data_IF_015888479593
#
_entry.id   IF_015888479593
#
_cell.length_a   1.000
_cell.length_b   1.000
_cell.length_c   1.000
_cell.angle_alpha   90.00
_cell.angle_beta   90.00
_cell.angle_gamma   90.00
#
_symmetry.space_group_name_H-M   'P 1'
#
loop_
_entity.id
_entity.type
_entity.pdbx_description
1 polymer ?
#
# COMPACT_ATOMS: atom_id res chain seq x y z
N UNK A 1 11.87 -1.65 -18.03
CA UNK A 1 10.41 -1.57 -17.50
C UNK A 1 9.23 -1.79 -18.59
N UNK A 2 9.66 -1.62 -19.69
CA UNK A 2 8.27 -1.48 -20.51
C UNK A 2 8.40 -2.66 -21.52
N UNK A 3 9.26 -3.92 -21.55
CA UNK A 3 9.16 -5.09 -22.10
C UNK A 3 9.00 -6.29 -21.59
N UNK A 4 8.33 -5.96 -20.64
CA UNK A 4 7.82 -6.43 -19.49
C UNK A 4 6.29 -7.65 -19.46
N UNK A 5 5.47 -6.57 -20.20
CA UNK A 5 3.84 -6.16 -20.36
C UNK A 5 3.35 -7.73 -20.76
N UNK A 6 4.19 -7.95 -21.77
CA UNK A 6 3.46 -9.63 -22.27
C UNK A 6 3.89 -10.62 -21.77
N UNK A 7 5.43 -10.68 -21.43
CA UNK A 7 5.41 -11.59 -20.52
C UNK A 7 5.21 -12.13 -19.14
N UNK A 8 4.49 -10.83 -18.47
CA UNK A 8 3.82 -10.37 -17.39
C UNK A 8 2.39 -11.35 -16.91
N UNK A 9 1.66 -10.51 -18.29
CA UNK A 9 0.28 -11.13 -18.81
C UNK A 9 0.27 -12.93 -19.41
N UNK A 10 1.67 -13.28 -20.10
CA UNK A 10 1.31 -15.04 -19.98
C UNK A 10 1.73 -15.65 -18.65
N UNK A 11 2.25 -14.89 -18.01
CA UNK A 11 2.96 -15.89 -16.42
C UNK A 11 1.65 -15.82 -15.74
N UNK A 12 0.85 -14.21 -15.81
CA UNK A 12 -0.59 -14.49 -15.21
C UNK A 12 -1.32 -15.82 -15.27
N UNK A 13 -1.34 -15.96 -16.66
CA UNK A 13 -2.54 -16.91 -17.84
C UNK A 13 -2.30 -18.15 -16.95
N UNK A 14 -0.79 -18.39 -17.06
CA UNK A 14 -0.40 -19.47 -16.95
C UNK A 14 -0.41 -19.92 -14.93
N UNK A 15 -0.82 -18.99 -14.70
CA UNK A 15 -0.82 -18.97 -13.23
C UNK A 15 -2.44 -18.73 -12.70
N UNK A 16 -3.50 -19.12 -13.35
CA UNK A 16 -5.01 -18.86 -13.05
C UNK A 16 -5.27 -17.71 -12.95
N UNK A 17 -4.48 -16.59 -13.00
CA UNK A 17 -4.95 -14.78 -13.09
C UNK A 17 -5.16 -14.74 -14.72
N UNK A 18 -6.58 -14.12 -14.76
CA UNK A 18 -7.23 -13.32 -16.20
C UNK A 18 -7.29 -12.00 -16.48
N UNK A 19 -6.67 -11.09 -15.33
CA UNK A 19 -6.67 -9.49 -15.20
C UNK A 19 -5.70 -9.17 -14.63
N UNK A 20 -4.78 -8.25 -14.88
CA UNK A 20 -4.00 -7.19 -14.05
C UNK A 20 -4.07 -6.26 -14.16
N UNK A 21 -3.93 -5.32 -13.13
CA UNK A 21 -4.45 -3.72 -12.72
C UNK A 21 -2.70 -3.26 -12.45
N UNK A 22 -2.47 -2.79 -13.22
CA UNK A 22 -1.14 -2.05 -13.52
C UNK A 22 -0.83 -0.80 -12.71
N UNK A 23 0.50 0.30 -12.73
CA UNK A 23 0.99 1.10 -11.68
C UNK A 23 0.76 1.82 -13.71
N UNK A 24 0.42 3.21 -13.57
CA UNK A 24 1.05 4.19 -14.09
C UNK A 24 1.64 5.36 -13.60
N UNK A 25 3.37 5.47 -13.34
CA UNK A 25 3.60 6.02 -12.50
C UNK A 25 4.42 7.33 -12.74
N UNK A 26 3.82 8.28 -13.62
CA UNK A 26 4.51 9.77 -13.73
C UNK A 26 5.86 10.36 -12.95
N UNK A 27 6.88 11.11 -13.34
CA UNK A 27 7.84 11.54 -12.71
C UNK A 27 7.09 12.96 -12.05
N UNK A 28 7.77 13.10 -11.15
CA UNK A 28 7.59 14.43 -10.22
C UNK A 28 7.45 15.34 -11.28
N UNK A 29 6.35 16.26 -11.25
CA UNK A 29 6.06 17.67 -12.57
C UNK A 29 5.65 17.32 -13.54
N UNK A 30 5.52 15.94 -13.96
CA UNK A 30 5.16 15.46 -15.32
C UNK A 30 3.50 15.21 -15.10
N UNK A 31 2.76 15.46 -16.41
CA UNK A 31 1.56 14.63 -16.71
C UNK A 31 0.87 13.47 -15.96
N UNK A 32 -0.08 13.31 -15.50
CA UNK A 32 -0.76 12.45 -15.55
C UNK A 32 -1.09 11.64 -16.62
N UNK A 33 -1.73 12.65 -17.72
CA UNK A 33 -2.43 11.84 -18.94
C UNK A 33 -1.14 11.57 -19.94
N UNK A 34 0.00 12.20 -19.94
CA UNK A 34 1.23 11.52 -20.87
C UNK A 34 1.58 10.47 -20.53
N UNK A 35 1.36 10.33 -18.82
CA UNK A 35 1.94 9.06 -18.73
C UNK A 35 1.37 8.07 -18.74
N UNK A 36 -0.31 8.00 -18.88
CA UNK A 36 -1.89 7.40 -18.92
C UNK A 36 -1.17 6.95 -20.10
N UNK A 37 -1.44 7.92 -21.01
CA UNK A 37 -1.47 7.88 -22.61
C UNK A 37 -0.23 6.81 -23.17
N UNK A 38 1.29 7.19 -22.76
CA UNK A 38 2.15 5.91 -22.83
C UNK A 38 1.79 4.68 -22.34
N UNK A 39 1.70 4.46 -21.19
CA UNK A 39 1.29 3.02 -20.44
C UNK A 39 0.59 2.35 -21.79
N UNK A 40 -0.79 3.13 -22.16
CA UNK A 40 -1.85 2.36 -22.83
C UNK A 40 -1.01 1.93 -24.10
N UNK A 41 0.06 3.34 -24.96
CA UNK A 41 0.55 2.83 -25.67
C UNK A 41 1.51 1.39 -25.88
N UNK A 42 2.22 1.31 -24.42
CA UNK A 42 2.96 0.11 -24.40
C UNK A 42 1.96 -1.18 -24.03
N UNK A 43 1.04 -0.99 -23.27
CA UNK A 43 0.54 -2.19 -22.94
C UNK A 43 -1.10 -2.76 -24.23
N UNK A 44 -1.67 -2.17 -24.67
CA UNK A 44 -2.45 -2.32 -25.49
C UNK A 44 -2.44 -3.41 -26.82
N UNK A 45 -0.83 -3.33 -27.41
CA UNK A 45 -0.64 -3.93 -28.48
C UNK A 45 0.62 -5.02 -27.83
N UNK A 46 0.29 -5.56 -26.44
CA UNK A 46 1.56 -6.30 -25.63
C UNK A 46 0.13 -7.54 -24.52
N UNK A 47 -0.77 -6.97 -24.23
CA UNK A 47 -0.90 -7.82 -23.33
C UNK A 47 -2.22 -8.96 -23.83
N UNK A 48 -2.19 -10.23 -23.01
CA UNK A 48 -3.13 -11.08 -23.28
C UNK A 48 -3.91 -11.61 -22.72
N UNK A 49 -4.20 -10.63 -21.90
CA UNK A 49 -5.48 -10.90 -21.08
C UNK A 49 -5.88 -9.45 -20.26
N UNK A 50 -7.00 -9.30 -20.35
CA UNK A 50 -7.59 -7.86 -19.85
C UNK A 50 -6.69 -6.96 -18.70
N UNK A 51 -6.43 -6.22 -19.03
CA UNK A 51 -5.95 -5.19 -18.00
C UNK A 51 -6.58 -3.66 -17.27
N UNK A 52 -6.16 -3.00 -16.56
CA UNK A 52 -6.99 -1.67 -16.33
C UNK A 52 -6.02 -0.85 -15.35
N UNK A 53 -5.83 0.14 -15.55
CA UNK A 53 -4.89 0.95 -14.19
C UNK A 53 -4.72 1.62 -13.46
N UNK A 54 -4.25 1.45 -12.62
CA UNK A 54 -4.23 2.87 -11.12
C UNK A 54 -3.42 3.49 -11.68
N UNK A 55 -3.32 4.86 -11.55
CA UNK A 55 -2.63 6.13 -11.73
C UNK A 55 -2.06 6.41 -10.65
N UNK A 56 -0.56 6.23 -10.19
CA UNK A 56 -0.17 7.71 -9.45
C UNK A 56 -0.14 8.98 -9.13
N UNK A 57 -0.31 9.24 -7.79
CA UNK A 57 0.10 10.85 -7.68
C UNK A 57 1.33 10.97 -7.34
N UNK A 58 2.19 11.28 -7.81
CA UNK A 58 3.72 11.74 -7.44
C UNK A 58 4.12 12.97 -6.68
N UNK A 59 3.14 13.65 -7.33
CA UNK A 59 3.60 15.25 -6.73
C UNK A 59 1.76 15.83 -6.69
N UNK A 60 1.56 17.54 -6.49
CA UNK A 60 0.17 18.11 -6.13
C UNK A 60 0.40 19.03 -6.64
N UNK A 61 -1.10 19.53 -7.15
CA UNK A 61 -0.94 20.46 -7.94
C UNK A 61 -2.39 20.95 -8.62
N UNK A 62 -2.65 22.12 -9.09
CA UNK A 62 -3.68 22.25 -9.20
C UNK A 62 -4.33 21.68 -11.11
N UNK A 63 -2.68 21.30 -11.37
CA UNK A 63 -3.08 20.85 -12.81
C UNK A 63 -3.44 19.05 -12.55
N UNK A 64 -2.27 18.42 -11.58
CA UNK A 64 -2.49 17.29 -10.94
C UNK A 64 -4.64 16.73 -10.52
N UNK A 65 -4.88 17.82 -9.96
CA UNK A 65 -6.31 17.88 -9.51
C UNK A 65 -7.22 17.85 -10.82
N UNK A 66 -6.93 18.43 -12.12
CA UNK A 66 -7.80 18.61 -13.32
C UNK A 66 -7.94 17.20 -13.77
N UNK A 67 -6.20 17.08 -14.40
CA UNK A 67 -5.89 15.31 -14.97
C UNK A 67 -6.78 14.52 -13.74
N UNK A 68 -6.67 14.24 -12.53
CA UNK A 68 -7.95 13.23 -12.27
C UNK A 68 -8.70 13.30 -12.41
N UNK A 69 -9.46 14.58 -12.61
CA UNK A 69 -11.11 14.35 -12.80
C UNK A 69 -10.88 13.89 -14.59
N UNK A 70 -9.75 14.40 -15.19
CA UNK A 70 -10.45 13.87 -16.63
C UNK A 70 -10.00 12.53 -16.43
N UNK A 71 -8.78 11.72 -16.15
CA UNK A 71 -8.87 10.35 -16.08
C UNK A 71 -9.74 9.88 -15.44
N UNK A 72 -10.59 10.07 -14.67
CA UNK A 72 -11.88 9.48 -13.70
C UNK A 72 -12.79 9.73 -14.90
N UNK A 73 -13.40 10.83 -15.18
CA UNK A 73 -14.43 10.98 -16.49
C UNK A 73 -14.21 10.63 -17.79
N UNK A 74 -13.12 10.39 -18.57
CA UNK A 74 -12.79 10.53 -20.18
C UNK A 74 -11.77 9.34 -19.94
N UNK A 75 -10.84 8.56 -19.03
CA UNK A 75 -10.07 7.47 -19.26
C UNK A 75 -10.65 6.03 -18.76
N UNK A 76 -11.34 6.19 -17.84
CA UNK A 76 -12.11 4.87 -16.75
C UNK A 76 -11.02 4.85 -15.76
N UNK A 77 -10.31 5.33 -15.42
CA UNK A 77 -9.43 5.03 -14.00
C UNK A 77 -10.69 5.43 -12.44
N UNK A 78 -10.49 4.64 -11.40
CA UNK A 78 -11.37 5.05 -10.24
C UNK A 78 -9.99 4.78 -9.19
N UNK A 79 -9.42 4.68 -9.21
CA UNK A 79 -8.11 4.65 -8.27
C UNK A 79 -6.75 5.12 -8.55
N UNK A 80 -6.32 5.79 -7.73
CA UNK A 80 -5.16 6.45 -7.74
C UNK A 80 -3.90 6.46 -6.52
N UNK A 81 -3.06 6.31 -6.66
CA UNK A 81 -1.61 5.75 -5.60
C UNK A 81 -0.66 6.88 -5.79
N UNK A 82 -0.77 6.59 -3.81
CA UNK A 82 0.13 8.30 -3.14
C UNK A 82 1.33 6.95 -2.89
N UNK A 83 2.58 7.53 -2.22
CA UNK A 83 3.85 7.60 -1.64
C UNK A 83 3.68 8.21 -0.53
N UNK A 84 3.80 7.24 0.56
CA UNK A 84 4.63 8.14 1.94
C UNK A 84 5.69 8.10 2.43
N UNK A 85 6.68 7.30 1.47
CA UNK A 85 7.85 7.09 1.32
C UNK A 85 8.38 7.35 -0.46
N UNK A 86 9.90 6.94 -0.31
CA UNK A 86 10.67 7.79 -1.28
C UNK A 86 10.83 9.12 -1.79
N UNK A 87 11.23 9.74 0.00
CA UNK A 87 11.63 10.92 0.16
C UNK A 87 12.43 11.74 -1.24
N UNK A 88 11.21 12.94 -1.30
CA UNK A 88 12.41 13.44 -2.76
C UNK A 88 11.75 13.27 -4.36
N UNK A 89 11.45 11.78 -4.30
CA UNK A 89 11.35 11.64 -6.06
C UNK A 89 9.74 11.21 -5.71
N UNK A 90 9.02 10.86 -4.97
CA UNK A 90 7.27 10.00 -4.95
C UNK A 90 6.65 10.36 -3.95
N UNK A 91 7.31 11.03 -2.56
CA UNK A 91 6.88 11.53 -1.39
C UNK A 91 5.76 12.52 -1.23
N UNK A 92 4.57 11.95 -0.98
CA UNK A 92 3.82 13.33 -0.78
C UNK A 92 3.78 13.69 1.01
N UNK A 93 3.73 15.35 1.43
CA UNK A 93 3.47 15.32 2.96
C UNK A 93 1.99 14.93 3.13
N UNK A 94 1.73 15.03 4.34
CA UNK A 94 0.21 15.23 4.86
C UNK A 94 -0.52 16.19 4.66
N UNK A 95 -0.34 17.61 4.24
CA UNK A 95 -0.94 18.42 3.68
C UNK A 95 -1.78 17.89 1.89
N UNK A 96 -0.33 17.49 0.98
CA UNK A 96 -0.95 17.16 -0.28
C UNK A 96 -1.43 15.82 -0.14
N UNK A 97 -1.74 14.81 0.81
CA UNK A 97 -2.43 13.50 1.13
C UNK A 97 -3.76 13.98 1.62
N UNK A 98 -4.12 15.32 2.31
CA UNK A 98 -5.00 15.58 2.46
C UNK A 98 -5.94 16.39 0.92
N UNK A 99 -5.16 16.90 0.32
CA UNK A 99 -5.51 17.30 -0.93
C UNK A 99 -5.84 16.77 -1.81
N UNK A 100 -5.37 15.09 -2.04
CA UNK A 100 -4.97 14.30 -2.65
C UNK A 100 -6.41 13.28 -2.74
N UNK A 101 -6.90 12.77 -1.17
CA UNK A 101 -7.57 12.18 -0.72
C UNK A 101 -9.37 12.56 -0.71
N UNK A 102 -9.22 14.04 -0.75
CA UNK A 102 -10.48 14.94 -0.72
C UNK A 102 -10.79 14.63 -2.08
N UNK A 103 -9.80 15.06 -3.18
CA UNK A 103 -10.16 14.90 -4.38
C UNK A 103 -10.55 13.40 -5.02
N UNK A 104 -9.77 12.75 -4.50
CA UNK A 104 -10.54 11.23 -4.74
C UNK A 104 -11.55 10.62 -4.22
N UNK A 105 -12.30 11.58 -2.97
CA UNK A 105 -13.58 11.41 -2.75
C UNK A 105 -14.38 12.09 -3.94
N UNK A 106 -13.97 13.50 -4.08
CA UNK A 106 -15.16 14.40 -4.93
C UNK A 106 -15.06 12.98 -6.33
N UNK A 107 -14.47 12.67 -6.62
CA UNK A 107 -14.18 11.84 -7.69
C UNK A 107 -14.81 10.82 -7.95
N UNK A 108 -15.15 9.66 -6.54
CA UNK A 108 -15.75 8.83 -6.12
C UNK A 108 -14.60 7.85 -6.92
N UNK A 109 -12.84 8.05 -6.50
CA UNK A 109 -11.47 7.28 -6.85
C UNK A 109 -11.54 6.97 -5.74
N UNK A 110 -11.19 5.41 -5.48
CA UNK A 110 -10.30 5.15 -3.89
C UNK A 110 -9.02 5.39 -4.31
N UNK A 111 -8.62 5.98 -3.33
CA UNK A 111 -7.01 6.41 -2.46
C UNK A 111 -6.11 5.10 -2.04
N UNK A 112 -5.09 4.64 -2.94
CA UNK A 112 -4.57 3.98 -2.70
C UNK A 112 -3.02 4.12 -2.11
N UNK A 113 -2.33 3.90 -1.06
CA UNK A 113 -1.14 4.59 -0.12
C UNK A 113 -0.25 3.50 -0.17
N UNK A 114 1.21 3.64 -0.51
CA UNK A 114 2.15 2.60 -0.26
C UNK A 114 2.49 3.47 1.12
N UNK A 115 2.36 2.78 2.37
CA UNK A 115 2.58 3.49 3.49
C UNK A 115 3.85 2.90 4.27
N UNK A 116 5.08 3.26 4.28
CA UNK A 116 6.21 3.74 5.26
C UNK A 116 6.53 5.20 5.29
N UNK A 117 7.01 5.51 6.67
CA UNK A 117 7.39 6.59 6.66
C UNK A 117 8.94 7.32 6.08
N UNK A 118 8.20 7.67 5.08
CA UNK A 118 9.77 7.89 4.07
C UNK A 118 10.79 8.81 4.40
N UNK A 119 10.77 9.82 5.78
CA UNK A 119 12.09 10.65 6.30
C UNK A 119 12.33 9.49 7.43
N UNK A 120 12.16 8.33 8.29
CA UNK A 120 12.71 7.59 8.94
C UNK A 120 13.60 6.42 7.96
N UNK A 121 12.80 6.70 6.58
CA UNK A 121 13.93 5.79 5.75
C UNK A 121 14.72 6.13 5.19
N UNK A 122 14.67 7.49 4.99
CA UNK A 122 15.77 7.82 4.68
C UNK A 122 16.97 8.10 5.46
N UNK A 123 17.06 8.63 7.11
CA UNK A 123 18.05 8.78 8.01
C UNK A 123 18.31 7.23 8.00
N UNK A 124 17.53 6.43 8.15
CA UNK A 124 17.95 5.01 8.98
C UNK A 124 18.93 4.18 7.92
N UNK A 125 18.48 4.79 6.53
CA UNK A 125 19.09 3.96 5.17
C UNK A 125 20.54 4.71 5.48
N UNK A 126 20.97 6.04 5.64
CA UNK A 126 21.67 6.83 5.73
C UNK A 126 22.80 6.45 7.42
N UNK A 127 22.23 5.75 8.25
CA UNK A 127 22.73 5.48 9.29
C UNK A 127 23.60 3.77 9.02
N UNK A 128 22.54 3.00 8.18
CA UNK A 128 22.92 1.57 7.64
C UNK A 128 24.42 1.66 6.95
N UNK A 129 24.31 2.79 5.94
CA UNK A 129 25.30 2.70 5.34
C UNK A 129 26.45 3.19 6.21
N UNK A 130 26.55 4.12 7.08
CA UNK A 130 27.37 4.63 7.79
C UNK A 130 27.98 3.71 8.76
N UNK A 131 27.52 2.92 9.16
CA UNK A 131 27.67 1.40 10.17
C UNK A 131 28.53 0.52 9.45
N UNK A 132 28.96 0.90 7.76
CA UNK A 132 29.24 -0.24 7.03
C UNK A 132 28.02 -1.35 6.51
N UNK A 133 27.21 -1.22 7.21
CA UNK A 133 25.97 -2.30 6.38
C UNK A 133 25.66 -1.97 4.85
N UNK A 134 26.04 -2.69 3.87
CA UNK A 134 25.80 -2.47 2.74
C UNK A 134 25.13 -3.53 1.83
N UNK A 135 25.07 -4.83 2.61
CA UNK A 135 24.25 -5.98 2.33
C UNK A 135 22.74 -6.22 1.98
N UNK A 136 21.99 -6.78 1.46
CA UNK A 136 20.20 -6.54 1.27
C UNK A 136 20.14 -6.44 2.62
N UNK A 137 20.85 -7.01 3.97
CA UNK A 137 20.12 -6.74 4.93
C UNK A 137 19.99 -5.54 5.40
N UNK A 138 20.68 -4.67 5.18
CA UNK A 138 20.47 -3.28 5.65
C UNK A 138 19.33 -2.72 4.65
N UNK A 139 18.45 -2.81 4.17
CA UNK A 139 17.25 -2.61 3.66
C UNK A 139 16.22 -3.40 3.97
N UNK A 140 16.54 -4.23 5.12
CA UNK A 140 15.19 -4.50 5.90
C UNK A 140 15.64 -3.38 7.42
N UNK A 141 16.46 -3.84 7.82
CA UNK A 141 17.11 -2.69 9.07
C UNK A 141 16.98 -1.59 8.94
N UNK A 142 16.80 -1.03 7.59
CA UNK A 142 16.34 0.83 7.49
C UNK A 142 14.83 0.87 7.43
N UNK A 143 14.56 0.41 7.64
CA UNK A 143 12.73 0.40 7.55
C UNK A 143 12.38 -0.90 8.41
N UNK A 144 12.34 -1.03 10.09
CA UNK A 144 11.73 -2.22 10.12
C UNK A 144 10.22 -1.83 10.30
N UNK A 145 9.25 -2.80 10.75
CA UNK A 145 8.17 -2.90 10.63
C UNK A 145 7.14 -1.90 11.43
N UNK A 146 7.51 -1.36 12.15
CA UNK A 146 7.16 0.01 13.00
C UNK A 146 6.80 1.57 12.33
N UNK A 147 7.45 1.49 11.16
CA UNK A 147 8.01 2.77 10.06
C UNK A 147 6.72 2.60 9.04
N UNK A 148 6.20 0.94 8.73
CA UNK A 148 5.03 0.43 7.72
C UNK A 148 3.92 1.22 8.62
N UNK A 149 4.05 0.67 10.21
CA UNK A 149 2.42 0.68 11.16
C UNK A 149 2.65 1.53 10.99
N UNK A 150 3.21 2.80 11.57
CA UNK A 150 3.01 4.47 11.92
C UNK A 150 2.41 4.87 10.90
N UNK A 151 2.50 4.36 9.58
CA UNK A 151 2.40 5.39 8.04
C UNK A 151 1.14 5.14 7.50
N UNK A 152 0.91 3.99 8.57
CA UNK A 152 -0.42 2.85 7.57
C UNK A 152 -1.37 3.79 8.46
N UNK A 153 -1.27 3.95 9.75
CA UNK A 153 -2.14 4.42 10.43
C UNK A 153 -2.44 5.96 10.57
N UNK A 154 -1.14 6.84 10.20
CA UNK A 154 -1.23 7.97 9.35
C UNK A 154 -2.32 7.88 8.39
N UNK A 155 -1.87 7.51 7.06
CA UNK A 155 -2.53 7.46 5.85
C UNK A 155 -4.37 7.53 6.71
N UNK A 156 -4.54 6.13 7.02
CA UNK A 156 -5.89 5.93 7.53
C UNK A 156 -7.00 7.04 8.02
N UNK A 157 -6.01 7.55 9.04
CA UNK A 157 -6.39 9.24 10.16
C UNK A 157 -6.62 10.02 9.07
N UNK A 158 -6.04 10.75 8.16
CA UNK A 158 -6.20 11.56 7.03
C UNK A 158 -6.94 11.35 6.21
N UNK A 159 -7.20 9.90 5.87
CA UNK A 159 -8.41 9.79 4.77
C UNK A 159 -9.46 9.45 5.50
N UNK A 160 -9.85 9.09 7.08
CA UNK A 160 -10.85 9.37 7.54
C UNK A 160 -11.42 10.73 7.78
N UNK A 161 -10.58 11.65 8.11
CA UNK A 161 -10.92 13.11 8.14
C UNK A 161 -11.58 13.85 7.45
N UNK A 162 -11.20 13.44 5.69
CA UNK A 162 -11.65 13.07 4.71
C UNK A 162 -13.25 12.56 4.06
N UNK A 163 -13.27 11.69 5.40
CA UNK A 163 -14.50 10.88 4.61
C UNK A 163 -13.83 10.17 3.21
N UNK A 164 -12.94 10.26 2.91
CA UNK A 164 -12.32 9.28 1.82
C UNK A 164 -12.09 7.40 1.74
N UNK A 165 -12.29 6.55 1.36
CA UNK A 165 -11.87 5.08 1.18
C UNK A 165 -10.60 4.77 1.24
N UNK A 166 -9.95 4.07 1.84
CA UNK A 166 -8.90 4.17 1.98
C UNK A 166 -8.38 2.88 1.29
N UNK A 167 -7.69 2.36 0.61
CA UNK A 167 -6.30 1.01 0.09
C UNK A 167 -5.20 1.11 0.72
N UNK A 168 -4.50 0.28 1.74
CA UNK A 168 -3.41 -0.01 2.00
C UNK A 168 -3.00 -0.96 1.03
N UNK A 169 -1.92 -0.59 0.02
CA UNK A 169 -1.31 -1.53 -0.57
C UNK A 169 -0.51 -2.30 -0.28
N UNK A 170 0.23 -3.69 -0.58
CA UNK A 170 1.51 -4.39 -0.02
C UNK A 170 1.46 -4.38 1.26
N UNK A 171 0.46 -4.93 2.17
CA UNK A 171 0.51 -4.97 3.46
C UNK A 171 1.81 -5.67 3.78
N UNK A 172 3.14 -5.73 4.45
CA UNK A 172 4.20 -6.60 4.90
C UNK A 172 4.06 -7.52 5.95
N UNK A 173 4.01 -5.93 7.13
CA UNK A 173 3.98 -6.40 8.30
C UNK A 173 2.61 -7.17 9.34
N UNK A 174 2.71 -7.49 10.44
CA UNK A 174 2.01 -8.02 11.14
C UNK A 174 1.41 -6.37 12.12
N UNK A 175 2.18 -5.90 12.57
CA UNK A 175 1.82 -4.45 12.56
C UNK A 175 1.19 -3.44 12.26
N UNK A 176 1.56 -3.72 11.00
CA UNK A 176 0.53 -2.92 9.59
C UNK A 176 -0.95 -3.05 9.31
N UNK A 177 -0.94 -4.88 9.31
CA UNK A 177 -2.19 -5.21 9.76
C UNK A 177 -2.82 -4.84 10.59
N UNK A 178 -2.45 -4.84 11.70
CA UNK A 178 -2.96 -4.94 12.77
C UNK A 178 -3.72 -3.61 13.19
N UNK A 179 -3.07 -2.29 12.55
CA UNK A 179 -3.44 -1.23 12.19
C UNK A 179 -5.07 -1.17 11.38
N UNK A 180 -4.67 -1.73 9.99
CA UNK A 180 -5.98 -2.15 9.60
C UNK A 180 -6.84 -2.74 9.86
N UNK A 181 -6.74 -3.42 10.79
CA UNK A 181 -7.78 -4.33 11.34
C UNK A 181 -8.87 -3.64 12.30
N UNK A 182 -7.84 -2.98 12.86
CA UNK A 182 -8.30 -1.73 14.32
C UNK A 182 -8.86 -0.99 14.07
N UNK A 183 -8.66 -0.29 12.64
CA UNK A 183 -9.55 0.63 11.91
C UNK A 183 -10.62 0.47 11.45
N UNK A 184 -10.73 -0.94 10.66
CA UNK A 184 -11.65 -1.75 10.50
C UNK A 184 -12.98 -1.65 11.34
N UNK A 185 -12.62 -2.48 12.83
CA UNK A 185 -13.31 -2.11 13.58
C UNK A 185 -14.07 -1.14 14.41
N UNK A 186 -13.01 -0.07 14.14
CA UNK A 186 -13.38 1.17 14.54
C UNK A 186 -14.63 1.98 13.12
N UNK A 187 -14.77 1.05 12.64
CA UNK A 187 -15.72 1.07 11.29
C UNK A 187 -15.07 2.43 10.22
N UNK A 188 -13.64 2.18 9.88
CA UNK A 188 -12.85 2.98 9.22
C UNK A 188 -13.23 2.22 7.90
N UNK A 189 -13.43 3.04 6.79
CA UNK A 189 -13.69 2.52 5.75
C UNK A 189 -11.98 1.92 4.83
N UNK A 190 -11.72 1.39 4.82
CA UNK A 190 -10.22 0.90 4.84
C UNK A 190 -9.95 -0.57 3.98
N UNK A 191 -8.92 -1.12 3.63
CA UNK A 191 -9.19 -2.08 2.87
C UNK A 191 -7.50 -2.13 2.74
N UNK A 192 -6.79 -3.70 3.30
CA UNK A 192 -5.48 -3.65 3.20
C UNK A 192 -5.82 -5.14 2.25
N UNK A 193 -4.36 -4.66 1.65
CA UNK A 193 -3.68 -5.89 0.15
C UNK A 193 -2.17 -6.50 1.00
N UNK A 194 -2.69 -7.55 1.16
CA UNK A 194 -1.17 -8.32 1.41
C UNK A 194 -0.79 -8.81 -0.47
N UNK A 195 0.28 -9.17 -0.30
CA UNK A 195 0.85 -9.77 -1.47
C UNK A 195 1.16 -11.15 -1.73
N UNK A 196 2.05 -11.90 -2.83
CA UNK A 196 1.66 -13.54 -2.78
C UNK A 196 3.63 -13.45 -2.02
N UNK A 197 4.46 -12.38 -2.25
CA UNK A 197 5.51 -12.54 -1.15
C UNK A 197 5.42 -12.58 -0.23
N UNK A 198 4.51 -11.83 0.90
CA UNK A 198 4.40 -11.49 2.32
C UNK A 198 3.39 -12.95 2.77
N UNK A 199 3.19 -13.45 1.66
CA UNK A 199 1.89 -15.11 2.54
C UNK A 199 2.75 -15.73 1.91
N UNK A 200 3.99 -15.94 1.06
CA UNK A 200 4.28 -17.02 1.10
C UNK A 200 5.91 -16.97 1.02
N UNK A 201 6.78 -15.93 2.17
CA UNK A 201 7.79 -16.63 2.39
C UNK A 201 8.30 -15.00 3.20
N UNK A 202 9.35 -14.70 3.89
CA UNK A 202 10.06 -14.24 4.99
C UNK A 202 11.07 -13.77 4.66
N UNK A 203 11.50 -12.64 5.63
CA UNK A 203 12.49 -11.75 4.95
C UNK A 203 14.24 -12.32 5.99
N UNK A 204 14.19 -13.67 6.17
CA UNK A 204 15.20 -14.21 6.46
C UNK A 204 16.15 -14.51 5.64
N UNK A 205 15.73 -14.62 4.00
CA UNK A 205 16.55 -14.12 3.09
C UNK A 205 17.28 -13.37 2.77
N UNK A 206 17.03 -12.37 3.29
CA UNK A 206 18.22 -11.02 3.17
C UNK A 206 19.57 -11.59 4.37
N UNK A 207 19.57 -12.24 5.27
CA UNK A 207 20.47 -12.69 5.58
C UNK A 207 21.40 -14.05 4.96
N UNK A 208 21.08 -13.98 4.02
CA UNK A 208 21.43 -15.30 3.25
C UNK A 208 23.24 -14.93 2.69
N UNK A 209 23.88 -15.89 2.57
CA UNK A 209 25.24 -15.81 2.70
C UNK A 209 25.70 -15.57 1.21
N UNK A 210 24.85 -16.34 0.04
CA UNK A 210 24.95 -15.53 -1.38
C UNK A 210 24.14 -14.50 -1.47
N UNK A 211 24.94 -13.29 -1.73
CA UNK A 211 24.06 -12.19 -2.22
C UNK A 211 22.95 -11.78 -3.26
N UNK A 212 23.30 -12.73 -4.06
CA UNK A 212 22.25 -12.86 -5.20
C UNK A 212 21.03 -13.30 -4.77
N UNK A 213 21.05 -14.39 -4.31
CA UNK A 213 19.99 -14.99 -3.92
C UNK A 213 19.10 -13.75 -2.19
N UNK A 214 20.30 -13.62 -2.00
CA UNK A 214 19.02 -12.14 -0.88
C UNK A 214 18.96 -11.25 -1.36
N UNK A 215 19.86 -10.35 -2.48
CA UNK A 215 19.30 -9.33 -3.49
C UNK A 215 18.12 -9.45 -4.42
N UNK A 216 17.65 -11.08 -4.74
CA UNK A 216 16.70 -11.11 -4.96
C UNK A 216 15.36 -11.06 -4.70
N UNK A 217 15.29 -10.67 -3.41
CA UNK A 217 13.81 -10.36 -2.26
C UNK A 217 13.95 -9.58 -2.31
N UNK A 218 14.47 -8.45 -3.00
CA UNK A 218 14.55 -6.74 -2.07
C UNK A 218 13.10 -5.95 -3.06
N UNK A 219 12.81 -5.59 -1.95
CA UNK A 219 11.36 -4.81 -2.12
C UNK A 219 10.70 -3.89 -1.28
N UNK A 220 10.06 -3.14 -1.40
CA UNK A 220 9.27 -1.68 -0.46
C UNK A 220 7.92 -2.06 -0.52
N UNK A 221 7.89 -2.44 1.08
CA UNK A 221 7.73 -2.47 1.71
C UNK A 221 8.98 -3.97 2.06
N UNK A 222 9.96 -4.40 2.31
CA UNK A 222 10.56 -5.20 2.87
C UNK A 222 9.56 -6.24 3.27
N UNK A 223 10.01 -7.94 3.17
CA UNK A 223 9.60 -9.00 3.81
C UNK A 223 9.94 -9.02 5.11
N UNK A 224 9.03 -9.43 5.98
CA UNK A 224 9.52 -9.66 7.25
C UNK A 224 10.46 -10.26 8.04
N UNK A 225 11.35 -10.27 9.09
CA UNK A 225 12.34 -11.60 8.95
C UNK A 225 11.77 -12.28 10.21
N UNK A 226 10.45 -11.98 10.78
CA UNK A 226 9.40 -12.68 11.89
C UNK A 226 8.85 -13.81 10.83
N UNK A 227 9.05 -14.87 10.96
CA UNK A 227 8.59 -16.18 9.91
C UNK A 227 7.24 -16.53 10.20
N UNK A 228 6.94 -15.98 11.39
CA UNK A 228 5.69 -16.47 11.45
C UNK A 228 4.60 -14.84 11.10
N UNK A 229 4.97 -14.07 10.22
CA UNK A 229 4.33 -13.34 9.21
C UNK A 229 3.48 -13.61 8.49
N UNK A 230 3.68 -14.69 7.22
CA UNK A 230 3.24 -14.64 6.32
C UNK A 230 1.56 -15.68 6.84
N UNK A 231 1.68 -16.48 7.45
CA UNK A 231 0.87 -17.32 8.30
C UNK A 231 -0.04 -15.92 9.34
N UNK A 232 0.42 -15.24 9.56
CA UNK A 232 -0.07 -13.75 10.41
C UNK A 232 -1.00 -13.36 9.39
N UNK A 233 -0.67 -12.91 8.44
CA UNK A 233 -0.94 -11.85 7.32
C UNK A 233 -2.46 -13.04 6.77
N UNK A 234 -1.79 -14.68 6.16
CA UNK A 234 -2.89 -15.41 5.68
C UNK A 234 -4.43 -15.23 7.08
N UNK A 235 -4.08 -15.46 8.44
CA UNK A 235 -5.25 -15.72 9.12
C UNK A 235 -6.18 -14.18 8.72
N UNK A 236 -5.60 -12.90 8.92
CA UNK A 236 -6.13 -11.85 8.73
C UNK A 236 -6.71 -11.75 7.38
N UNK A 237 -6.10 -12.34 6.39
CA UNK A 237 -6.97 -12.26 4.76
C UNK A 237 -8.27 -13.81 5.02
N UNK A 238 -7.99 -14.52 5.67
CA UNK A 238 -9.55 -14.93 6.00
C UNK A 238 -10.14 -14.24 6.80
N UNK A 239 -9.86 -13.76 7.62
CA UNK A 239 -10.86 -13.24 8.49
C UNK A 239 -11.71 -12.08 8.30
N UNK A 240 -11.18 -11.62 6.61
CA UNK A 240 -11.39 -10.27 5.96
C UNK A 240 -10.89 -8.71 7.33
N UNK A 241 -10.32 -9.04 7.31
CA UNK A 241 -9.41 -7.56 7.93
C UNK A 241 -8.10 -7.50 6.96
N UNK A 242 -7.84 -8.22 6.26
CA UNK A 242 -7.14 -8.25 5.21
C UNK A 242 -8.01 -8.73 3.48
N UNK A 243 -8.41 -7.30 2.61
CA UNK A 243 -9.25 -7.57 1.79
C UNK A 243 -9.23 -8.27 0.55
N UNK A 244 -7.62 -8.78 0.20
CA UNK A 244 -7.38 -8.76 -1.30
C UNK A 244 -6.16 -8.85 -1.67
N UNK A 245 -5.58 -9.86 -2.61
CA UNK A 245 -4.16 -9.64 -2.76
C UNK A 245 -3.44 -9.48 -4.08
N UNK A 246 -2.45 -8.86 -3.93
CA UNK A 246 -1.85 -8.13 -5.20
C UNK A 246 -0.55 -9.46 -5.09
N UNK A 247 -0.13 -8.96 -6.26
CA UNK A 247 1.86 -9.38 -5.77
C UNK A 247 2.98 -8.19 -5.83
N UNK A 248 2.57 -7.08 -6.18
CA UNK A 248 3.19 -6.43 -6.57
C UNK A 248 4.45 -6.72 -7.54
N UNK A 249 4.30 -7.17 -8.79
CA UNK A 249 5.17 -7.99 -10.06
C UNK A 249 5.98 -6.93 -10.59
N UNK A 250 7.22 -6.82 -9.85
CA UNK A 250 8.27 -5.67 -10.41
C UNK A 250 9.50 -6.51 -10.49
N UNK A 251 10.04 -6.77 -11.71
CA UNK A 251 10.57 -8.37 -11.59
C UNK A 251 12.41 -7.42 -12.44
N UNK A 252 13.47 -7.81 -11.47
CA UNK A 252 14.47 -7.47 -12.46
C UNK A 252 15.31 -8.66 -12.12
N UNK A 253 16.59 -8.87 -13.31
CA UNK A 253 16.89 -9.99 -13.39
C UNK A 253 18.34 -9.74 -12.34
N UNK A 254 19.11 -10.56 -11.58
CA UNK A 254 20.29 -10.47 -10.86
C UNK A 254 21.80 -9.95 -11.38
N UNK A 255 21.28 -9.65 -12.48
CA UNK A 255 22.35 -8.56 -13.47
C UNK A 255 21.97 -7.42 -12.43
N UNK A 256 20.92 -7.22 -13.05
CA UNK A 256 19.96 -5.60 -12.54
C UNK A 256 19.79 -5.45 -11.52
N UNK A 257 19.55 -6.49 -10.46
CA UNK A 257 20.17 -6.42 -8.88
C UNK A 257 21.11 -5.81 -8.25
N UNK A 258 22.49 -6.43 -9.07
CA UNK A 258 23.83 -6.30 -9.14
C UNK A 258 23.98 -4.70 -9.07
N UNK A 259 23.24 -3.70 -9.57
CA UNK A 259 23.42 -2.28 -9.35
C UNK A 259 23.85 -2.04 -7.79
N UNK A 260 23.26 -2.46 -7.25
CA UNK A 260 23.39 -2.30 -5.52
C UNK A 260 24.35 -3.19 -4.93
N UNK A 261 25.57 -4.15 -5.40
CA UNK A 261 26.01 -4.85 -5.16
C UNK A 261 26.84 -4.77 -3.61
N UNK A 262 27.17 -3.04 -4.02
CA UNK A 262 28.43 -2.58 -2.81
C UNK A 262 27.06 -1.42 -2.08
N UNK A 263 25.88 -1.38 -2.35
CA UNK A 263 24.93 -0.05 -1.60
C UNK A 263 23.51 -0.81 -1.79
N UNK A 264 23.08 -1.03 -0.95
CA UNK A 264 21.33 -1.86 -1.13
C UNK A 264 20.44 -0.64 -1.38
N UNK A 265 20.57 0.25 -1.35
CA UNK A 265 19.83 1.39 -1.68
C UNK A 265 19.83 1.71 -3.14
N UNK A 266 20.57 1.02 -3.59
CA UNK A 266 20.74 0.76 -5.32
C UNK A 266 20.30 0.12 -5.59
N UNK A 267 20.02 -1.03 -4.82
CA UNK A 267 19.14 -2.20 -5.68
C UNK A 267 17.97 -1.96 -6.16
N UNK A 268 17.30 -2.43 -7.43
CA UNK A 268 16.38 -2.11 -7.63
C UNK A 268 14.94 -2.62 -7.17
N UNK A 269 14.15 -1.92 -6.33
CA UNK A 269 12.88 -3.29 -5.58
C UNK A 269 12.12 -3.78 -6.36
N UNK A 270 11.53 -4.74 -6.21
CA UNK A 270 10.42 -5.70 -6.60
C UNK A 270 10.86 -6.98 -6.81
N UNK A 271 10.21 -8.02 -6.92
CA UNK A 271 10.28 -9.29 -6.70
C UNK A 271 8.87 -10.16 -7.98
N UNK A 272 9.01 -11.06 -8.01
CA UNK A 272 7.96 -11.99 -9.21
C UNK A 272 6.97 -12.17 -8.19
N UNK A 273 5.63 -13.05 -8.54
CA UNK A 273 4.83 -13.46 -8.35
C UNK A 273 3.47 -13.66 -8.70
N UNK A 274 3.32 -12.99 -9.84
CA UNK A 274 2.06 -13.08 -10.56
C UNK A 274 1.51 -14.09 -11.52
N UNK A 275 2.24 -15.43 -11.56
CA UNK A 275 2.05 -16.66 -11.83
C UNK A 275 1.94 -17.22 -10.87
N UNK A 276 2.64 -17.32 -9.72
CA UNK A 276 2.36 -17.81 -8.49
C UNK A 276 1.58 -17.68 -7.40
N UNK A 277 0.99 -16.41 -7.76
CA UNK A 277 0.01 -16.18 -6.87
C UNK A 277 -1.32 -16.95 -6.39
N UNK A 278 -1.38 -17.47 -7.20
CA UNK A 278 -2.75 -18.54 -7.15
C UNK A 278 -2.49 -19.77 -6.40
N UNK A 279 -1.65 -20.41 -6.76
CA UNK A 279 -1.25 -21.64 -5.58
C UNK A 279 -0.78 -21.46 -4.63
N UNK A 280 0.53 -20.39 -4.28
CA UNK A 280 0.95 -19.89 -3.03
C UNK A 280 -0.23 -19.41 -2.31
N UNK A 281 -1.49 -18.86 -2.51
CA UNK A 281 -2.70 -18.29 -1.46
C UNK A 281 -3.24 -19.86 -1.28
N UNK A 282 -3.60 -20.71 -2.07
CA UNK A 282 -3.79 -22.08 -2.28
C UNK A 282 -3.36 -22.86 -1.35
N UNK A 283 -2.11 -22.95 -1.45
CA UNK A 283 -1.12 -23.91 -0.40
C UNK A 283 -1.55 -23.70 0.96
N UNK A 284 -0.96 -22.02 1.11
CA UNK A 284 -0.50 -21.17 2.93
C UNK A 284 -2.35 -21.53 2.97
N UNK A 285 -3.41 -21.31 2.39
CA UNK A 285 -4.58 -20.14 2.58
C UNK A 285 -5.61 -21.57 3.03
N UNK A 286 -6.00 -22.59 1.80
CA UNK A 286 -6.81 -23.16 1.63
C UNK A 286 -6.15 -24.84 2.11
N UNK A 287 -5.35 -25.17 1.65
CA UNK A 287 -4.46 -26.32 1.91
C UNK A 287 -3.94 -26.36 3.75
N UNK A 288 -3.42 -25.39 3.76
CA UNK A 288 -3.43 -25.25 5.36
C UNK A 288 -4.48 -25.12 6.47
N UNK A 289 -5.90 -25.20 5.86
CA UNK A 289 -7.22 -25.04 6.66
C UNK A 289 -7.26 -23.59 7.41
N UNK A 290 -6.50 -23.11 6.82
CA UNK A 290 -7.00 -20.87 7.20
C UNK A 290 -8.41 -20.61 6.50
N UNK A 291 -8.44 -20.77 5.20
CA UNK A 291 -9.98 -20.25 4.28
C UNK A 291 -10.45 -21.41 3.91
N UNK A 292 -11.72 -21.52 3.53
CA UNK A 292 -12.20 -22.19 2.38
C UNK A 292 -11.76 -21.73 0.86
N UNK A 293 -12.22 -22.47 -0.32
CA UNK A 293 -12.41 -22.25 -1.15
C UNK A 293 -12.86 -21.26 -1.59
N UNK A 294 -14.30 -20.49 -1.08
CA UNK A 294 -15.28 -19.40 -1.23
C UNK A 294 -14.34 -18.16 -0.92
N UNK A 295 -13.54 -18.03 0.21
CA UNK A 295 -13.04 -16.92 0.71
C UNK A 295 -11.87 -17.18 -0.43
N UNK A 296 -10.80 -17.86 -0.89
CA UNK A 296 -10.11 -17.92 -1.95
C UNK A 296 -10.69 -17.23 -2.87
N UNK A 297 -11.72 -17.66 -3.66
CA UNK A 297 -12.28 -16.64 -5.09
C UNK A 297 -12.29 -15.81 -4.39
N UNK A 298 -13.02 -15.34 -3.17
CA UNK A 298 -13.26 -14.11 -2.97
C UNK A 298 -11.72 -13.37 -2.86
N UNK A 299 -10.35 -13.30 -2.13
CA UNK A 299 -9.82 -12.45 -1.96
C UNK A 299 -8.88 -12.60 -3.17
N UNK A 300 -8.76 -13.32 -3.73
CA UNK A 300 -7.95 -13.58 -5.35
C UNK A 300 -8.90 -12.75 -6.60
N UNK A 301 -10.37 -12.76 -6.44
CA UNK A 301 -10.48 -12.30 -7.62
C UNK A 301 -12.23 -11.26 -6.97
N UNK A 302 -12.89 -11.58 -6.74
CA UNK A 302 -14.38 -10.89 -6.25
C UNK A 302 -14.32 -9.69 -5.54
N UNK A 303 -13.26 -9.58 -4.19
CA UNK A 303 -12.97 -8.35 -3.51
C UNK A 303 -12.38 -7.06 -4.64
N UNK A 304 -11.49 -7.95 -5.60
CA UNK A 304 -10.50 -6.59 -6.42
C UNK A 304 -11.87 -6.19 -7.32
N UNK A 305 -12.66 -6.91 -7.75
CA UNK A 305 -13.79 -6.72 -8.97
C UNK A 305 -14.70 -5.80 -8.31
N UNK A 306 -14.93 -5.87 -6.72
CA UNK A 306 -15.75 -4.84 -6.32
C UNK A 306 -15.73 -4.28 -5.41
N UNK A 307 -14.18 -3.57 -5.29
CA UNK A 307 -13.50 -2.29 -5.02
C UNK A 307 -13.31 -1.35 -6.03
N UNK A 308 -12.69 -2.26 -7.29
CA UNK A 308 -12.58 -1.59 -8.70
C UNK A 308 -13.60 -1.29 -9.26
N UNK A 309 -14.59 -1.35 -8.72
CA UNK A 309 -15.93 -1.86 -9.83
C UNK A 309 -16.17 -2.56 -10.89
N UNK A 310 -15.91 -3.57 -11.05
CA UNK A 310 -15.78 -4.62 -12.16
C UNK A 310 -16.93 -6.04 -11.89
N UNK A 311 -17.29 -5.73 -10.45
CA UNK A 311 -18.31 -7.20 -10.01
C UNK A 311 -19.41 -6.55 -10.76
N UNK A 312 -20.40 -7.47 -11.41
CA UNK A 312 -20.40 -9.05 -11.25
C UNK A 312 -19.35 -9.19 -13.10
N UNK A 313 -19.38 -8.65 -13.25
CA UNK A 313 -18.63 -8.58 -15.38
C UNK A 313 -17.40 -9.27 -14.75
N UNK A 314 -16.77 -8.93 -13.73
CA UNK A 314 -15.38 -10.14 -13.12
C UNK A 314 -15.55 -10.86 -12.23
N UNK A 315 -14.93 -11.54 -11.65
CA UNK A 315 -15.00 -12.20 -10.21
C UNK A 315 -16.25 -13.07 -9.87
N UNK A 316 -16.48 -13.59 -10.64
CA UNK A 316 -17.82 -14.05 -10.55
C UNK A 316 -18.07 -15.18 -11.85
N UNK A 317 -18.68 -16.16 -11.38
CA UNK A 317 -19.34 -17.13 -12.58
C UNK A 317 -20.62 -16.93 -12.38
N UNK A 318 -21.10 -16.34 -13.17
CA UNK A 318 -22.53 -16.41 -13.76
C UNK A 318 -22.84 -15.75 -15.35
N UNK A 319 -24.16 -16.03 -15.11
CA UNK A 319 -24.71 -15.64 -16.66
C UNK A 319 -24.03 -14.21 -16.93
N UNK A 320 -23.99 -13.92 -18.11
CA UNK A 320 -23.73 -12.57 -18.28
C UNK A 320 -22.28 -11.82 -17.64
N UNK A 321 -21.06 -12.27 -16.87
CA UNK A 321 -20.39 -12.29 -16.40
C UNK A 321 -19.01 -12.39 -17.84
N UNK A 322 -18.07 -12.09 -17.84
CA UNK A 322 -17.26 -12.12 -18.89
C UNK A 322 -16.78 -13.91 -18.81
N UNK A 323 -15.91 -14.47 -19.25
CA UNK A 323 -16.21 -15.92 -19.66
C UNK A 323 -14.56 -16.06 -19.21
N UNK A 324 -14.01 -14.86 -18.02
CA UNK A 324 -12.65 -15.48 -17.82
C UNK A 324 -12.48 -16.29 -16.82
N UNK A 325 -12.46 -17.57 -16.60
CA UNK A 325 -12.89 -18.41 -15.81
C UNK A 325 -11.43 -19.57 -15.99
N UNK A 326 -11.40 -20.22 -14.81
CA UNK A 326 -10.04 -21.14 -14.28
C UNK A 326 -10.56 -22.41 -14.13
N UNK A 327 -10.39 -23.59 -14.59
CA UNK A 327 -10.34 -24.85 -14.40
C UNK A 327 -9.24 -25.30 -13.53
N UNK A 328 -9.59 -25.72 -12.13
CA UNK A 328 -8.72 -25.20 -10.98
C UNK A 328 -8.65 -27.28 -10.67
N UNK A 329 -7.90 -28.12 -10.24
CA UNK A 329 -7.36 -28.76 -9.75
C UNK A 329 -7.05 -28.88 -8.46
N UNK A 330 -7.81 -28.95 -7.14
CA UNK A 330 -7.27 -28.89 -5.98
C UNK A 330 -6.14 -29.77 -5.16
N UNK A 331 -5.95 -31.17 -6.02
CA UNK A 331 -5.09 -31.78 -5.95
C UNK A 331 -3.77 -32.11 -6.56
N UNK A 332 -3.28 -31.51 -8.03
CA UNK A 332 -2.87 -31.79 -8.77
C UNK A 332 -1.49 -30.85 -7.35
N UNK A 333 -0.61 -31.00 -7.63
CA UNK A 333 1.08 -30.56 -7.12
C UNK A 333 1.65 -30.15 -7.94
N UNK A 334 2.83 -29.04 -7.80
CA UNK A 334 4.04 -28.81 -8.60
C UNK A 334 5.16 -28.08 -7.37
N UNK A 335 6.54 -28.69 -7.51
CA UNK A 335 7.04 -27.76 -7.19
C UNK A 335 7.72 -25.93 -7.84
N UNK A 336 7.42 -25.07 -7.43
CA UNK A 336 7.99 -23.69 -8.06
C UNK A 336 9.32 -23.77 -8.27
N UNK A 337 9.42 -23.50 -9.65
CA UNK A 337 10.90 -23.09 -9.93
C UNK A 337 11.25 -22.16 -11.17
N UNK A 338 12.21 -21.65 -11.29
CA UNK A 338 12.54 -20.63 -11.64
C UNK A 338 13.01 -21.24 -13.71
N UNK A 339 13.15 -22.47 -13.14
CA UNK A 339 13.30 -23.08 -14.98
C UNK A 339 12.09 -23.76 -15.26
N UNK A 340 11.20 -23.35 -14.92
CA UNK A 340 9.75 -24.09 -15.05
C UNK A 340 8.89 -23.02 -15.30
N UNK A 341 8.92 -21.63 -14.71
CA UNK A 341 8.21 -21.10 -14.90
C UNK A 341 7.97 -19.79 -16.08
N UNK A 342 7.13 -18.87 -16.46
CA UNK A 342 6.59 -18.54 -17.43
C UNK A 342 7.25 -17.16 -16.83
N UNK A 343 7.79 -16.30 -16.77
CA UNK A 343 8.13 -15.35 -16.18
C UNK A 343 9.76 -15.13 -17.02
N UNK A 344 9.95 -13.76 -16.82
CA UNK A 344 11.48 -13.25 -17.81
C UNK A 344 12.34 -13.40 -16.71
N UNK A 345 12.18 -13.59 -15.46
CA UNK A 345 13.18 -13.07 -14.34
C UNK A 345 14.05 -14.39 -14.71
N UNK A 346 15.20 -14.66 -14.09
CA UNK A 346 16.18 -15.64 -14.12
C UNK A 346 16.25 -16.61 -12.24
N UNK A 347 14.89 -15.94 -11.71
CA UNK A 347 15.09 -16.24 -10.29
C UNK A 347 13.95 -16.32 -10.04
N UNK A 348 13.33 -17.31 -8.92
CA UNK A 348 12.01 -17.15 -8.13
C UNK A 348 11.87 -17.02 -6.77
N UNK A 349 11.51 -15.92 -6.12
CA UNK A 349 11.26 -16.05 -4.78
C UNK A 349 10.79 -17.63 -3.80
N UNK A 350 10.10 -18.07 -4.36
CA UNK A 350 9.50 -19.14 -4.12
C UNK A 350 10.29 -20.69 -4.54
N UNK A 351 10.91 -20.88 -4.77
CA UNK A 351 12.15 -21.75 -5.30
C UNK A 351 11.84 -22.98 -4.17
N UNK A 352 11.41 -24.22 -5.09
CA UNK A 352 11.39 -25.00 -3.84
C UNK A 352 10.18 -25.53 -3.53
N UNK A 353 9.16 -24.08 -3.25
CA UNK A 353 8.28 -24.48 -2.75
C UNK A 353 7.21 -25.48 -3.54
N UNK A 354 6.69 -26.14 -2.45
CA UNK A 354 5.39 -27.70 -3.07
C UNK A 354 4.09 -26.59 -3.02
N UNK A 355 3.17 -26.54 -3.99
CA UNK A 355 1.92 -26.05 -4.18
C UNK A 355 0.89 -27.47 -4.23
N UNK A 356 0.09 -27.80 -3.71
CA UNK A 356 -0.90 -27.86 -4.27
C UNK A 356 -2.03 -27.11 -4.87
N UNK A 357 -3.09 -27.65 -5.45
CA UNK A 357 -3.93 -26.33 -6.41
C UNK A 357 -3.30 -25.49 -7.50
N UNK A 358 -3.49 -26.11 -8.58
CA UNK A 358 -2.84 -26.10 -10.03
C UNK A 358 -3.89 -24.90 -10.96
N UNK A 359 -3.67 -24.84 -11.82
CA UNK A 359 -4.64 -24.04 -12.81
C UNK A 359 -4.16 -25.19 -14.03
N UNK A 360 -5.40 -25.68 -14.23
CA UNK A 360 -5.19 -26.93 -15.74
C UNK A 360 -5.89 -26.05 -17.23
N UNK A 361 -6.75 -25.37 -16.58
CA UNK A 361 -6.94 -24.82 -17.99
C UNK A 361 -7.48 -23.22 -17.35
N UNK A 362 -6.60 -22.22 -18.33
CA UNK A 362 -7.36 -20.69 -18.27
C UNK A 362 -7.72 -20.26 -19.67
N UNK A 363 -8.86 -19.39 -18.86
CA UNK A 363 -9.69 -19.02 -20.23
C UNK A 363 -10.04 -17.90 -20.30
N UNK A 364 -9.83 -16.70 -21.16
CA UNK A 364 -9.60 -15.22 -21.28
C UNK A 364 -10.39 -14.98 -22.26
N UNK A 365 -11.65 -14.42 -21.68
CA UNK A 365 -12.61 -13.55 -22.86
C UNK A 365 -13.32 -14.89 -23.63
N UNK A 366 -13.08 -15.85 -23.51
CA UNK A 366 -14.04 -17.45 -24.00
C UNK A 366 -13.19 -17.98 -24.32
N UNK A 367 -11.85 -17.56 -24.51
CA UNK A 367 -10.61 -18.57 -25.34
C UNK A 367 -10.09 -19.23 -24.13
N UNK A 368 -9.39 -20.45 -24.53
CA UNK A 368 -8.46 -21.10 -24.06
C UNK A 368 -7.09 -20.29 -24.13
N UNK A 369 -6.55 -20.10 -23.20
CA UNK A 369 -5.21 -19.37 -23.38
C UNK A 369 -3.99 -19.91 -22.42
N UNK A 370 -4.36 -20.96 -21.51
CA UNK A 370 -3.26 -21.92 -21.42
C UNK A 370 -4.28 -23.55 -21.01
N UNK A 371 -3.46 -24.57 -21.09
CA UNK A 371 -4.33 -25.73 -20.94
C UNK A 371 -3.09 -26.95 -20.86
N UNK A 372 -3.08 -27.67 -20.00
CA UNK A 372 -1.63 -28.92 -20.13
C UNK A 372 -0.46 -28.58 -20.17
N UNK A 373 -0.24 -27.34 -19.26
CA UNK A 373 1.05 -26.55 -19.64
C UNK A 373 1.47 -26.19 -20.93
N UNK A 374 0.58 -25.63 -21.86
CA UNK A 374 0.72 -25.05 -23.12
C UNK A 374 0.55 -23.51 -23.13
N UNK A 375 1.19 -22.92 -22.94
CA UNK A 375 0.44 -21.57 -23.39
C UNK A 375 0.06 -21.43 -24.41
N UNK A 376 -1.49 -20.86 -24.93
CA UNK A 376 -1.93 -20.48 -25.82
C UNK A 376 -2.22 -19.17 -25.98
N UNK A 377 -1.93 -17.99 -25.78
CA UNK A 377 -1.84 -16.80 -25.35
C UNK A 377 -1.55 -15.75 -26.52
N UNK A 378 -2.18 -15.23 -27.14
CA UNK A 378 -2.24 -14.08 -28.09
C UNK A 378 -1.70 -13.03 -27.91
N UNK A 379 -0.45 -12.18 -28.10
CA UNK A 379 -0.48 -10.84 -28.08
C UNK A 379 -1.41 -9.84 -28.49
N UNK A 380 -1.91 -8.96 -27.70
CA UNK A 380 -2.80 -8.13 -27.99
C UNK A 380 -4.26 -8.03 -27.83
N UNK A 381 -4.50 -9.48 -27.86
CA UNK A 381 -5.88 -9.94 -27.27
C UNK A 381 -6.41 -9.41 -26.33
N UNK A 382 -5.80 -8.96 -24.70
CA UNK A 382 -6.33 -8.58 -23.65
C UNK A 382 -6.98 -7.10 -24.57
N UNK A 383 -7.63 -6.74 -23.63
CA UNK A 383 -8.48 -5.12 -23.62
C UNK A 383 -8.42 -4.56 -22.09
N UNK A 384 -8.19 -3.23 -22.37
CA UNK A 384 -8.39 -2.35 -20.97
C UNK A 384 -9.65 -2.30 -20.65
N UNK A 385 -9.78 -2.54 -19.95
CA UNK A 385 -11.58 -2.20 -19.05
C UNK A 385 -11.55 -1.19 -17.66
N UNK A 386 -12.55 -0.18 -18.72
CA UNK A 386 -12.71 1.14 -18.11
C UNK A 386 -12.85 0.90 -16.74
N UNK A 387 -12.64 1.20 -15.76
CA UNK A 387 -13.41 1.01 -14.07
C UNK A 387 -13.75 2.58 -13.86
N UNK A 388 -15.20 2.18 -13.97
CA UNK A 388 -16.10 3.30 -13.75
C UNK A 388 -16.38 3.79 -12.18
N UNK A 389 -16.19 5.61 -11.70
CA UNK A 389 -16.01 6.03 -10.26
C UNK A 389 -17.42 5.42 -9.37
N UNK A 390 -17.45 5.82 -8.41
CA UNK A 390 -18.20 5.75 -6.87
C UNK A 390 -18.60 4.16 -6.94
N UNK A 391 -17.87 3.12 -6.95
CA UNK A 391 -18.05 1.86 -7.04
C UNK A 391 -18.63 1.29 -5.26
N UNK A 392 -20.13 1.03 -5.63
CA UNK A 392 -20.95 0.66 -4.44
C UNK A 392 -20.41 0.21 -3.47
N UNK A 393 -19.49 -1.13 -3.79
CA UNK A 393 -19.34 -1.61 -2.50
C UNK A 393 -17.77 -0.60 -1.80
N UNK A 394 -17.75 0.23 -1.67
CA UNK A 394 -16.66 1.09 -1.38
C UNK A 394 -17.73 2.16 -1.03
N UNK A 395 -18.32 2.84 -1.84
CA UNK A 395 -18.92 4.23 -1.68
C UNK A 395 -20.28 4.15 -1.05
N UNK A 396 -21.00 3.45 -1.05
CA UNK A 396 -22.34 3.17 -0.24
C UNK A 396 -22.26 3.69 0.99
N UNK A 397 -21.44 3.75 1.67
CA UNK A 397 -21.34 3.88 3.77
C UNK A 397 -20.61 5.76 3.00
N UNK A 398 -19.86 5.73 2.58
CA UNK A 398 -19.15 6.87 2.43
C UNK A 398 -20.98 8.44 2.45
N UNK A 399 -21.23 7.90 1.10
CA UNK A 399 -22.36 8.41 1.03
C UNK A 399 -23.48 8.52 2.23
N UNK A 400 -23.81 7.81 2.94
CA UNK A 400 -24.19 8.19 4.12
C UNK A 400 -23.61 8.62 4.95
N UNK A 401 -22.62 8.63 5.34
CA UNK A 401 -21.92 9.23 6.28
C UNK A 401 -22.01 10.68 6.05
N UNK A 402 -21.79 11.04 4.88
CA UNK A 402 -22.07 12.41 4.23
C UNK A 402 -23.48 13.13 4.52
N UNK A 403 -24.37 12.54 4.84
CA UNK A 403 -25.50 13.17 5.43
C UNK A 403 -25.51 12.91 6.88
N UNK A 404 -24.88 11.73 7.81
CA UNK A 404 -25.57 11.53 8.52
C UNK A 404 -24.37 12.58 9.85
N UNK A 405 -23.57 12.65 9.51
CA UNK A 405 -22.13 13.36 10.40
C UNK A 405 -21.54 14.28 10.15
N UNK A 406 -22.67 15.49 9.61
CA UNK A 406 -22.40 16.71 9.20
C UNK A 406 -22.03 17.42 10.65
N UNK A 407 -20.86 18.42 10.43
CA UNK A 407 -20.74 19.28 11.90
C UNK A 407 -21.99 20.02 12.45
N UNK A 408 -22.31 20.41 13.61
CA UNK A 408 -23.72 21.44 13.63
C UNK A 408 -23.18 22.21 14.86
N UNK A 409 -22.72 23.60 13.89
CA UNK A 409 -22.68 24.72 14.93
C UNK A 409 -23.61 24.34 16.10
N UNK A 410 -23.35 24.78 17.65
CA UNK A 410 -23.78 25.21 18.42
C UNK A 410 -24.42 26.89 18.49
N UNK A 411 -25.26 26.56 18.35
CA UNK A 411 -26.44 28.04 18.22
C UNK A 411 -26.00 28.87 20.03
N UNK A 412 -25.41 30.14 19.49
CA UNK A 412 -24.88 30.86 20.66
C UNK A 412 -25.84 31.94 20.78
N UNK A 413 -25.94 32.97 21.59
CA UNK A 413 -26.08 34.56 21.69
C UNK A 413 -24.18 35.49 20.92
N UNK A 414 -24.82 36.37 20.29
CA UNK A 414 -23.53 36.88 20.05
C UNK A 414 -22.72 37.64 21.08
N UNK A 415 -21.70 37.34 21.72
CA UNK A 415 -20.51 37.36 22.63
C UNK A 415 -20.82 39.20 22.75
N UNK A 416 -21.33 39.85 23.66
CA UNK A 416 -21.63 41.02 24.50
C UNK A 416 -20.60 41.85 25.24
N UNK A 417 -19.97 40.57 25.50
CA UNK A 417 -18.74 40.94 26.68
C UNK A 417 -17.94 42.11 26.18
N UNK A 418 -17.19 42.24 27.18
CA UNK A 418 -15.54 43.24 26.76
C UNK A 418 -14.31 42.25 25.99
N UNK A 419 -13.84 42.90 24.86
CA UNK A 419 -12.41 41.99 24.66
C UNK A 419 -11.40 42.91 24.60
N UNK A 420 -10.25 42.40 25.45
CA UNK A 420 -9.13 43.13 25.14
C UNK A 420 -8.92 43.51 24.06
N UNK A 421 -7.71 44.69 23.85
CA UNK A 421 -7.33 45.54 22.67
C UNK A 421 -5.58 44.41 22.88
N UNK A 422 -5.39 43.77 22.32
CA UNK A 422 -4.04 43.63 21.86
C UNK A 422 -3.24 44.90 20.70
N UNK A 423 -2.69 45.51 21.34
CA UNK A 423 -2.12 46.57 20.32
C UNK A 423 -0.51 45.85 19.92
N UNK A 424 -1.26 45.01 18.53
CA UNK A 424 0.15 44.64 18.30
C UNK A 424 1.49 45.57 17.73
N UNK A 425 2.32 45.06 18.70
CA UNK A 425 3.82 46.00 18.38
C UNK A 425 4.18 45.60 16.93
N UNK A 426 3.55 45.95 15.56
CA UNK A 426 4.49 45.93 14.69
C UNK A 426 5.67 47.39 14.90
N UNK A 427 6.10 47.22 15.45
CA UNK A 427 7.87 48.06 15.51
C UNK A 427 8.20 47.25 14.13
N UNK A 428 7.71 47.94 13.43
CA UNK A 428 8.67 47.44 11.82
C UNK A 428 9.68 48.66 11.93
N UNK A 429 11.14 47.43 11.96
CA UNK A 429 11.79 47.96 10.55
C UNK A 429 12.82 46.85 10.56
N UNK A 430 12.95 46.48 8.97
CA UNK A 430 13.77 47.52 8.48
C UNK A 430 13.29 47.29 6.62
N UNK A 431 13.72 47.98 6.12
CA UNK A 431 14.84 47.77 4.98
C UNK A 431 15.72 46.31 5.26
N UNK A 432 15.46 45.25 4.15
CA UNK A 432 15.92 43.88 4.35
C UNK A 432 15.30 42.68 4.90
N UNK A 433 14.78 42.05 4.27
CA UNK A 433 14.21 41.02 4.92
C UNK A 433 14.67 40.01 5.96
N UNK A 434 14.31 38.72 6.60
CA UNK A 434 14.65 38.06 7.41
C UNK A 434 13.04 37.15 8.03
N UNK A 435 12.90 35.77 7.12
CA UNK A 435 12.30 34.66 8.22
C UNK A 435 12.26 34.55 9.71
N UNK A 436 10.75 34.31 9.43
CA UNK A 436 9.96 34.27 11.12
C UNK A 436 10.21 32.85 11.52
N UNK A 437 11.22 31.59 11.15
CA UNK A 437 10.58 30.31 11.59
C UNK A 437 11.81 30.20 12.91
N UNK A 438 12.40 31.18 13.88
CA UNK A 438 13.32 31.29 14.57
C UNK A 438 13.35 31.95 15.57
N UNK A 439 12.27 31.69 16.70
CA UNK A 439 12.40 32.76 17.96
C UNK A 439 12.09 31.36 18.97
N UNK A 440 13.15 31.16 19.90
CA UNK A 440 13.29 30.35 20.65
C UNK A 440 12.55 31.44 22.35
N UNK A 441 11.73 30.97 23.21
CA UNK A 441 11.35 31.17 24.21
C UNK A 441 12.05 31.50 25.41
N UNK A 442 12.72 33.03 26.11
CA UNK A 442 13.27 32.50 27.28
C UNK A 442 12.37 33.74 28.38
N UNK A 443 11.99 32.53 28.85
CA UNK A 443 10.96 33.92 30.21
C UNK A 443 12.59 34.49 31.01
N UNK A 444 12.47 35.60 31.21
CA UNK A 444 13.40 36.33 32.26
C UNK A 444 12.57 37.37 32.97
N UNK A 445 12.33 37.10 34.09
CA UNK A 445 11.50 38.37 34.85
C UNK A 445 12.34 38.21 36.55
N UNK A 446 13.11 39.14 35.89
CA UNK A 446 13.14 39.66 37.68
C UNK A 446 12.35 39.68 39.18
N UNK A 447 13.03 39.15 40.30
CA UNK A 447 12.68 39.38 41.17
C UNK A 447 13.28 39.79 42.33
N UNK A 448 13.04 41.25 42.94
CA UNK A 448 14.22 42.08 43.79
C UNK A 448 13.40 42.29 45.25
N UNK A 449 14.33 41.21 45.80
CA UNK A 449 14.24 41.82 47.56
C UNK A 449 12.97 41.16 48.18
N UNK A 450 13.51 40.93 49.57
CA UNK A 450 14.63 40.61 50.67
C UNK A 450 14.38 39.59 51.96
N UNK A 451 14.85 39.17 52.29
CA UNK A 451 15.06 38.72 54.11
C UNK A 451 16.14 37.14 53.73
N UNK A 452 16.19 37.21 55.14
CA UNK A 452 17.62 36.05 55.51
C UNK A 452 16.84 35.41 57.19
N UNK A 453 17.30 34.06 56.20
CA UNK A 453 18.00 32.83 57.08
C UNK A 453 18.04 31.53 56.56
N UNK A 454 19.05 31.33 57.55
CA UNK A 454 20.01 29.73 57.36
C UNK A 454 19.26 28.38 57.21
N UNK A 455 19.48 27.47 56.30
CA UNK A 455 18.76 26.21 55.48
C UNK A 455 18.77 25.38 56.90
N UNK A 456 17.48 24.38 56.69
CA UNK A 456 17.20 23.58 57.60
C UNK A 456 16.78 22.20 56.71
N UNK A 457 17.61 21.30 57.42
CA UNK A 457 17.35 20.02 56.57
C UNK A 457 16.09 19.34 56.41
N UNK A 458 15.85 18.32 55.42
CA UNK A 458 15.02 17.30 55.04
C UNK A 458 13.99 16.57 55.71
N UNK A 459 12.76 16.90 55.74
CA UNK A 459 11.80 16.01 56.66
C UNK A 459 10.87 15.26 55.34
N UNK A 460 10.73 14.17 55.30
CA UNK A 460 9.69 13.30 54.55
C UNK A 460 8.17 13.08 55.21
N UNK A 461 7.18 13.21 54.37
CA UNK A 461 5.66 13.17 54.66
C UNK A 461 5.22 12.30 53.78
N UNK A 462 4.51 11.40 55.15
CA UNK A 462 3.90 10.46 54.59
C UNK A 462 2.53 10.92 54.88
N UNK A 463 1.30 10.33 54.14
CA UNK A 463 0.37 10.06 54.08
C UNK A 463 -0.97 10.72 54.67
N UNK A 464 -1.98 11.26 54.81
CA UNK A 464 -3.07 10.21 54.35
C UNK A 464 -4.27 11.25 53.59
N UNK A 465 -5.35 11.01 53.20
CA UNK A 465 -6.15 9.63 52.83
C UNK A 465 -7.54 9.49 52.19
N UNK A 466 -7.15 8.31 51.05
CA UNK A 466 -8.86 7.77 51.21
C UNK A 466 -9.27 7.69 49.68
N UNK A 467 -8.90 7.05 48.80
CA UNK A 467 -9.95 6.48 47.89
C UNK A 467 -9.78 5.31 47.46
N UNK A 468 -11.06 4.51 47.54
CA UNK A 468 -10.42 2.88 47.23
C UNK A 468 -11.45 2.75 45.94
N UNK A 469 -10.56 1.89 45.18
CA UNK A 469 -10.84 1.56 43.92
C UNK A 469 -11.19 -0.20 44.06
N UNK A 470 -12.78 -0.74 44.04
CA UNK A 470 -13.16 -1.93 43.58
C UNK A 470 -13.08 -2.30 42.27
N UNK A 471 -12.02 -3.28 41.99
CA UNK A 471 -12.54 -4.30 40.62
C UNK A 471 -12.31 -5.78 41.14
N UNK A 472 -13.65 -6.64 40.56
CA UNK A 472 -13.88 -7.67 40.98
C UNK A 472 -13.94 -8.56 39.04
N UNK A 473 -13.21 -9.44 39.24
CA UNK A 473 -12.80 -10.37 38.56
C UNK A 473 -13.82 -10.75 37.04
#
# INVERSE_FOLDING_TARGET
MFEVTLQRCTAAVAGGTTMILDFVIPQKGSSLLEAYDKWRSLADPKVCCDYSFHVAVTWWSEQVKKEMETLVQEKGINSFKMFMAYKDVFMLSDHELYAAFSQCKELGAIAQVHAENGDLIAEEAKKMLALGIRGPEGHELCRPEEVEAEATQRAITIAHSVNCPLYVVHVMSKSAAKVVANARRQGRIVFGEPIAAGLGTDGTHYWNRDWAHAAGFVMGPPLRPDPTTPGYLMDLLANDDLSVTGTDNCTFNICQKALGKDDFTKIPNGVNGVEDRMSVIWENGVHAGKMDENRFVAVTSTNAAKIFNLYPRKGRIAKGSDADVVVWDPAAKRTISAKTHHHAVDYNIFEGMVCHGLPVVTVSRGKVVYEHGVLQAVRGEGKFIPCRPFPDYVYKRVKQRDQVALPKAVERDPYDGEVISVTSQNKSPRHAGRDLHQATFTFAGDVAGSSSSPPQSSKRVLAPPGGKSSIAF
#
